data_IF_066577522324
#
_entry.id   IF_066577522324
#
_cell.length_a   1.000
_cell.length_b   1.000
_cell.length_c   1.000
_cell.angle_alpha   90.00
_cell.angle_beta   90.00
_cell.angle_gamma   90.00
#
_symmetry.space_group_name_H-M   'P 1'
#
loop_
_entity.id
_entity.type
_entity.pdbx_description
1 polymer ?
#
# COMPACT_ATOMS: atom_id res chain seq x y z
N UNK A 1 -52.84 -1.34 6.53
CA UNK A 1 -52.39 -1.13 5.45
C UNK A 1 -50.65 -0.06 5.40
N UNK A 2 -50.81 0.57 6.31
CA UNK A 2 -49.70 2.06 6.95
C UNK A 2 -48.51 0.76 7.47
N UNK A 3 -48.70 0.05 8.28
CA UNK A 3 -48.03 -1.30 9.05
C UNK A 3 -46.99 -1.88 7.83
N UNK A 4 -48.23 -2.66 6.49
CA UNK A 4 -47.16 -3.74 6.12
C UNK A 4 -46.36 -2.73 5.24
N UNK A 5 -46.93 -1.75 4.74
CA UNK A 5 -46.11 -0.66 4.04
C UNK A 5 -44.37 -0.37 4.50
N UNK A 6 -44.47 0.35 5.65
CA UNK A 6 -43.43 0.26 6.28
C UNK A 6 -42.38 -0.82 6.46
N UNK A 7 -43.21 -2.19 6.83
CA UNK A 7 -42.07 -3.51 6.93
C UNK A 7 -41.77 -3.51 5.63
N UNK A 8 -42.19 -3.43 4.02
CA UNK A 8 -41.67 -3.73 3.07
C UNK A 8 -40.86 -2.53 2.81
N UNK A 9 -40.69 -1.20 3.41
CA UNK A 9 -39.99 -0.52 3.38
C UNK A 9 -38.65 -1.09 3.94
N UNK A 10 -38.51 -1.09 5.17
CA UNK A 10 -37.18 -1.42 6.03
C UNK A 10 -36.74 -3.14 5.52
N UNK A 11 -37.20 -3.67 4.75
CA UNK A 11 -36.97 -5.48 4.19
C UNK A 11 -36.65 -4.51 2.82
N UNK A 12 -36.87 -3.89 2.12
CA UNK A 12 -36.38 -3.59 1.39
C UNK A 12 -35.03 -2.95 1.42
N UNK A 13 -34.96 -1.55 1.98
CA UNK A 13 -33.77 -1.23 2.53
C UNK A 13 -32.53 -1.74 3.14
N UNK A 14 -32.66 -2.88 4.05
CA UNK A 14 -31.89 -3.99 4.48
C UNK A 14 -31.76 -4.65 3.35
N UNK A 15 -32.01 -4.94 2.25
CA UNK A 15 -31.76 -6.08 1.09
C UNK A 15 -31.18 -5.16 0.36
N UNK A 16 -31.38 -4.16 0.31
CA UNK A 16 -30.10 -3.29 -0.67
C UNK A 16 -28.68 -2.61 0.27
N UNK A 17 -29.08 -2.85 1.23
CA UNK A 17 -27.93 -2.69 2.67
C UNK A 17 -26.76 -4.22 2.04
N UNK A 18 -27.73 -5.28 2.45
CA UNK A 18 -27.00 -6.75 2.78
C UNK A 18 -25.85 -7.00 1.02
N UNK A 19 -26.67 -6.44 -0.12
CA UNK A 19 -26.26 -6.71 -1.82
C UNK A 19 -25.60 -6.15 -2.12
N UNK A 20 -24.86 -4.87 -1.25
CA UNK A 20 -23.60 -4.28 -2.22
C UNK A 20 -22.39 -4.90 -1.55
N UNK A 21 -21.50 -6.38 -1.63
CA UNK A 21 -20.36 -6.52 -1.81
C UNK A 21 -19.57 -6.23 -2.84
N UNK A 22 -18.98 -5.70 -3.49
CA UNK A 22 -18.57 -5.24 -4.90
C UNK A 22 -17.04 -6.24 -4.67
N UNK A 23 -16.48 -5.78 -5.69
CA UNK A 23 -15.47 -6.86 -5.68
C UNK A 23 -14.39 -5.62 -5.39
N UNK A 24 -13.52 -6.14 -4.78
CA UNK A 24 -12.29 -5.30 -3.84
C UNK A 24 -10.96 -5.70 -4.69
N UNK A 25 -9.89 -4.35 -4.35
CA UNK A 25 -8.80 -4.80 -4.82
C UNK A 25 -7.68 -4.63 -3.92
N UNK A 26 -6.91 -5.51 -3.38
CA UNK A 26 -5.56 -5.08 -2.62
C UNK A 26 -4.31 -5.17 -3.76
N UNK A 27 -3.71 -3.61 -3.72
CA UNK A 27 -2.42 -3.36 -4.96
C UNK A 27 -1.01 -2.77 -3.95
N UNK A 28 -0.02 -3.71 -4.03
CA UNK A 28 1.31 -2.61 -3.74
C UNK A 28 2.16 -2.06 -4.98
N UNK A 29 2.27 -1.28 -5.13
CA UNK A 29 3.38 -0.79 -6.15
C UNK A 29 4.55 -0.56 -5.23
N UNK A 30 5.80 -1.10 -5.83
CA UNK A 30 6.96 -0.61 -5.46
C UNK A 30 7.95 -0.24 -6.49
N UNK A 31 8.51 0.65 -6.09
CA UNK A 31 9.56 1.76 -7.31
C UNK A 31 11.11 1.77 -6.23
N UNK A 32 11.90 1.38 -7.50
CA UNK A 32 13.35 1.47 -6.93
C UNK A 32 13.55 2.49 -8.32
N UNK A 33 14.28 3.30 -7.92
CA UNK A 33 14.97 4.29 -8.60
C UNK A 33 16.44 4.87 -8.51
N UNK A 34 16.95 4.80 -9.44
CA UNK A 34 18.75 4.72 -9.52
C UNK A 34 19.13 6.10 -9.46
N UNK A 35 20.02 6.29 -8.94
CA UNK A 35 20.47 7.76 -8.33
C UNK A 35 21.91 7.54 -8.52
N UNK A 36 22.13 7.77 -9.46
CA UNK A 36 24.05 7.57 -10.27
C UNK A 36 24.49 9.38 -9.41
N UNK A 37 25.59 8.60 -8.22
CA UNK A 37 25.89 10.18 -7.85
C UNK A 37 25.45 10.86 -6.53
N UNK A 38 24.09 10.38 -6.14
CA UNK A 38 23.42 10.89 -4.91
C UNK A 38 22.93 9.88 -3.99
N UNK A 39 24.04 8.27 -3.88
CA UNK A 39 23.65 7.54 -3.01
C UNK A 39 23.06 6.50 -2.93
N UNK A 40 22.43 6.06 -2.27
CA UNK A 40 21.82 4.84 -2.79
C UNK A 40 20.40 4.93 -3.87
N UNK A 41 20.03 3.54 -4.12
CA UNK A 41 19.05 4.11 -4.97
C UNK A 41 17.59 4.31 -4.01
N UNK A 42 16.87 4.82 -4.53
CA UNK A 42 15.62 5.76 -3.80
C UNK A 42 14.51 4.23 -3.70
N UNK A 43 13.64 4.24 -2.88
CA UNK A 43 12.66 3.30 -3.48
C UNK A 43 11.51 3.87 -2.17
N UNK A 44 10.12 3.38 -2.83
CA UNK A 44 9.33 3.63 -1.91
C UNK A 44 7.92 2.31 -2.34
N UNK A 45 7.58 1.86 -1.33
CA UNK A 45 6.26 1.07 -1.60
C UNK A 45 4.88 1.97 -0.92
N UNK A 46 3.74 1.75 -1.90
CA UNK A 46 2.46 2.05 -1.75
C UNK A 46 0.97 1.22 -2.15
N UNK A 47 0.80 0.74 -0.41
CA UNK A 47 -0.37 0.00 -0.21
C UNK A 47 -1.99 0.81 -0.95
N UNK A 48 -2.90 0.19 -1.69
CA UNK A 48 -4.22 0.48 -1.96
C UNK A 48 -4.59 -0.82 -1.48
N UNK A 49 -6.21 -0.32 -0.84
CA UNK A 49 -7.25 -0.89 -0.99
C UNK A 49 -8.18 -0.25 -2.03
N UNK A 50 -8.48 -1.00 -2.75
CA UNK A 50 -9.45 -0.21 -4.02
C UNK A 50 -8.44 1.01 -4.59
N UNK A 51 -9.24 2.24 -4.41
CA UNK A 51 -8.24 3.20 -5.53
C UNK A 51 -7.79 4.13 -3.96
N UNK A 52 -7.97 3.58 -2.87
CA UNK A 52 -7.74 4.24 -1.35
C UNK A 52 -6.14 4.21 -1.21
N UNK A 53 -4.94 5.28 -1.32
CA UNK A 53 -3.75 4.61 -0.55
C UNK A 53 -3.84 4.71 0.83
N UNK A 54 -3.47 3.39 1.75
CA UNK A 54 -3.72 3.35 3.00
C UNK A 54 -2.22 3.13 3.59
N UNK A 55 -1.54 2.32 3.01
CA UNK A 55 -0.08 2.56 3.70
C UNK A 55 1.00 3.00 2.51
N UNK A 56 2.21 3.78 2.95
CA UNK A 56 3.21 4.12 2.63
C UNK A 56 4.73 3.85 3.07
N UNK A 57 5.91 3.52 2.59
CA UNK A 57 6.97 3.38 2.77
C UNK A 57 7.76 4.33 2.31
N UNK A 58 8.85 5.17 2.33
CA UNK A 58 9.58 6.09 1.81
C UNK A 58 11.08 5.81 2.33
N UNK A 59 12.14 5.77 1.51
CA UNK A 59 13.56 5.29 1.97
C UNK A 59 14.11 6.95 1.99
N UNK A 60 13.71 7.56 1.35
CA UNK A 60 14.41 9.05 1.90
C UNK A 60 13.82 9.71 2.96
N UNK A 61 13.47 9.23 3.44
CA UNK A 61 12.98 9.52 5.29
C UNK A 61 13.94 9.84 6.06
N UNK A 62 14.52 10.65 6.71
CA UNK A 62 15.17 10.20 8.12
C UNK A 62 15.21 8.94 8.99
N UNK A 63 13.54 8.47 9.12
CA UNK A 63 13.61 7.15 9.85
C UNK A 63 12.43 6.71 9.03
N UNK A 64 12.82 5.57 7.99
CA UNK A 64 12.05 5.07 6.56
C UNK A 64 11.23 3.91 7.80
N UNK A 65 9.89 4.09 7.26
CA UNK A 65 9.11 3.08 7.79
C UNK A 65 7.63 2.94 7.53
N UNK A 66 7.38 2.18 7.54
CA UNK A 66 5.74 1.85 6.79
C UNK A 66 4.80 2.44 7.75
N UNK A 67 4.10 3.54 7.33
CA UNK A 67 2.88 4.51 8.23
C UNK A 67 1.77 4.76 7.33
N UNK A 68 0.60 4.26 8.34
CA UNK A 68 -1.02 4.80 8.05
C UNK A 68 -0.79 5.99 6.60
N UNK A 69 -2.19 5.98 6.03
CA UNK A 69 -2.19 6.78 5.20
C UNK A 69 -3.91 7.62 5.62
N UNK A 70 -4.47 6.80 6.01
CA UNK A 70 -5.85 6.60 6.24
C UNK A 70 -5.91 6.22 7.83
N UNK A 71 -7.31 7.03 8.56
CA UNK A 71 -7.07 6.92 10.12
C UNK A 71 -7.95 5.15 10.37
N UNK A 72 -8.13 4.59 9.61
CA UNK A 72 -8.44 3.16 10.25
C UNK A 72 -7.35 2.50 10.05
N UNK A 73 -6.53 2.94 9.32
CA UNK A 73 -5.01 2.29 9.56
C UNK A 73 -4.27 2.51 10.34
N UNK A 74 -4.28 3.20 11.71
CA UNK A 74 -3.69 3.73 12.82
C UNK A 74 -4.21 3.02 14.51
N UNK A 75 -5.44 2.43 13.85
CA UNK A 75 -5.88 1.22 15.06
C UNK A 75 -5.05 0.07 14.88
N UNK A 76 -3.90 0.04 14.17
CA UNK A 76 -2.84 -0.90 14.11
C UNK A 76 -2.06 -1.37 14.91
N UNK A 77 -1.55 -1.98 15.58
CA UNK A 77 -0.33 -2.08 16.89
C UNK A 77 1.02 -1.82 16.45
N UNK A 78 1.96 -1.71 17.66
CA UNK A 78 3.17 -1.60 16.99
C UNK A 78 4.01 -2.69 16.86
N UNK A 79 3.21 -4.20 16.53
CA UNK A 79 3.82 -5.03 15.59
C UNK A 79 3.74 -5.63 14.35
N UNK A 80 2.79 -4.68 14.27
CA UNK A 80 2.05 -4.28 12.94
C UNK A 80 2.52 -3.93 12.24
N UNK A 81 3.19 -2.43 12.96
CA UNK A 81 3.59 -1.66 12.00
C UNK A 81 5.25 -1.65 12.11
N UNK A 82 5.79 -2.45 13.17
CA UNK A 82 7.23 -3.16 13.10
C UNK A 82 7.54 -4.16 11.45
N UNK A 83 6.44 -5.02 11.92
CA UNK A 83 6.65 -6.23 10.87
C UNK A 83 6.44 -5.69 9.50
N UNK A 84 5.66 -4.61 8.88
CA UNK A 84 5.41 -3.94 7.78
C UNK A 84 6.50 -3.26 7.51
N UNK A 85 7.69 -2.61 8.18
CA UNK A 85 8.41 -2.15 8.20
C UNK A 85 9.55 -2.78 7.73
N UNK A 86 9.88 -4.10 8.48
CA UNK A 86 11.19 -4.58 8.26
C UNK A 86 11.09 -5.57 7.09
N UNK A 87 9.64 -5.89 6.15
CA UNK A 87 9.45 -6.29 4.85
C UNK A 87 9.98 -5.48 4.17
N UNK A 88 9.39 -3.67 4.12
CA UNK A 88 9.86 -2.79 3.16
C UNK A 88 11.04 -2.72 2.96
N UNK A 89 12.12 -2.74 4.03
CA UNK A 89 13.09 -2.44 4.13
C UNK A 89 14.09 -3.79 3.52
N UNK A 90 13.21 -5.16 3.35
CA UNK A 90 13.48 -5.89 2.59
C UNK A 90 13.33 -6.06 1.51
N UNK A 91 12.73 -5.93 0.95
CA UNK A 91 11.93 -4.75 -0.56
C UNK A 91 13.10 -3.84 -1.15
N UNK A 92 13.15 -3.24 -0.13
CA UNK A 92 14.21 -2.28 -0.75
C UNK A 92 15.78 -2.70 -0.97
N UNK A 93 16.28 -3.65 0.12
CA UNK A 93 17.42 -4.31 0.05
C UNK A 93 17.10 -4.97 -1.68
N UNK A 94 16.34 -5.93 -1.70
CA UNK A 94 16.06 -6.84 -2.91
C UNK A 94 16.05 -6.14 -4.19
N UNK A 95 15.35 -4.87 -4.49
CA UNK A 95 15.22 -3.98 -5.42
C UNK A 95 16.41 -3.64 -5.74
N UNK A 96 17.33 -2.99 -5.00
CA UNK A 96 19.17 -2.56 -4.48
C UNK A 96 19.93 -3.35 -5.71
N UNK A 97 19.71 -4.68 -4.99
CA UNK A 97 20.75 -5.76 -5.56
C UNK A 97 19.91 -5.84 -7.35
N UNK A 98 18.57 -6.35 -7.52
CA UNK A 98 18.20 -6.13 -8.77
C UNK A 98 18.62 -4.97 -9.91
N UNK A 99 17.98 -4.05 -9.15
CA UNK A 99 18.65 -2.09 -10.32
C UNK A 99 20.35 -2.31 -10.57
N UNK A 100 20.83 -2.62 -9.69
CA UNK A 100 22.54 -2.46 -9.82
C UNK A 100 22.48 -4.22 -10.97
N UNK A 101 22.07 -5.06 -10.44
CA UNK A 101 22.39 -6.02 -11.97
C UNK A 101 21.88 -5.33 -13.19
N UNK A 102 20.42 -5.10 -13.10
CA UNK A 102 19.90 -3.94 -14.15
C UNK A 102 21.08 -3.35 -15.14
N UNK A 103 21.52 -2.49 -14.50
CA UNK A 103 22.43 -1.55 -15.11
C UNK A 103 24.05 -1.97 -15.12
N UNK A 104 24.41 -2.50 -14.59
CA UNK A 104 25.55 -3.86 -15.24
C UNK A 104 25.52 -4.74 -16.55
N UNK A 105 24.16 -5.17 -16.59
CA UNK A 105 23.72 -5.78 -17.82
C UNK A 105 23.95 -5.10 -18.74
N UNK A 106 23.04 -3.79 -18.74
CA UNK A 106 22.85 -2.97 -19.67
C UNK A 106 23.97 -1.64 -20.02
N UNK A 107 25.06 -1.73 -19.23
CA UNK A 107 26.03 -1.20 -19.10
C UNK A 107 25.29 -0.11 -18.97
N UNK A 108 24.66 0.75 -17.99
CA UNK A 108 24.47 1.88 -17.30
C UNK A 108 24.32 2.26 -16.21
N UNK A 109 25.37 2.08 -15.91
CA UNK A 109 25.83 2.13 -14.92
C UNK A 109 25.94 4.12 -14.09
N UNK A 110 25.67 4.73 -15.08
CA UNK A 110 26.27 6.40 -15.03
C UNK A 110 24.49 6.56 -14.74
N UNK A 111 23.64 6.02 -15.04
CA UNK A 111 22.08 6.25 -15.07
C UNK A 111 21.39 6.60 -16.60
#
# INVERSE_FOLDING_TARGET
MVLCMLLLLLVASLALTLTRAGSHSLRYFETAVSRPGLGEPGFISVGYVDDTEFVRYDSDKENPKMEPRVRWMEQEGPEYWERETQRAKGQEQWSRVNLGTALRYYNQSEG
#
